data_IF_615194832158
#
_entry.id   IF_615194832158
#
_cell.length_a   1.000
_cell.length_b   1.000
_cell.length_c   1.000
_cell.angle_alpha   90.00
_cell.angle_beta   90.00
_cell.angle_gamma   90.00
#
_symmetry.space_group_name_H-M   'P 1'
#
loop_
_entity.id
_entity.type
_entity.pdbx_description
1 polymer ?
#
# COMPACT_ATOMS: atom_id res chain seq x y z
N UNK A 1 24.60 55.73 19.14
CA UNK A 1 23.42 54.90 19.25
C UNK A 1 22.40 55.93 18.60
N UNK A 2 21.79 55.67 17.57
CA UNK A 2 20.08 55.80 17.43
C UNK A 2 19.85 54.61 16.03
N UNK A 3 18.36 54.40 16.12
CA UNK A 3 18.18 53.70 15.17
C UNK A 3 18.05 53.81 13.68
N UNK A 4 17.55 52.39 12.84
CA UNK A 4 16.47 52.53 11.84
C UNK A 4 16.15 51.08 11.45
N UNK A 5 15.37 50.92 11.88
CA UNK A 5 14.90 49.40 10.84
C UNK A 5 14.24 50.07 9.40
N UNK A 6 13.95 49.01 8.83
CA UNK A 6 13.46 49.06 7.26
C UNK A 6 12.84 47.59 7.42
N UNK A 7 11.12 48.56 7.53
CA UNK A 7 10.12 48.10 6.96
C UNK A 7 10.04 48.09 5.87
N UNK A 8 9.88 46.44 4.96
CA UNK A 8 9.45 46.67 4.37
C UNK A 8 7.46 46.52 3.64
N UNK A 9 6.91 47.35 3.35
CA UNK A 9 5.67 47.72 3.32
C UNK A 9 5.32 47.24 1.76
N UNK A 10 4.66 45.90 2.13
CA UNK A 10 3.76 45.28 1.00
C UNK A 10 2.49 46.25 0.75
N UNK A 11 2.62 46.50 -0.86
CA UNK A 11 1.23 47.26 -1.37
C UNK A 11 1.06 46.86 -2.49
N UNK A 12 0.00 45.93 -2.81
CA UNK A 12 0.10 46.17 -4.37
C UNK A 12 -2.22 45.41 -3.57
N UNK A 13 -2.55 46.22 -3.60
CA UNK A 13 -4.17 45.72 -3.79
C UNK A 13 -4.45 45.95 -5.27
N UNK A 14 -5.18 45.27 -6.59
CA UNK A 14 -6.44 44.70 -6.45
C UNK A 14 -6.54 43.59 -7.71
N UNK A 15 -7.82 42.95 -7.81
CA UNK A 15 -8.66 42.97 -7.42
C UNK A 15 -9.85 41.39 -7.73
N UNK A 16 -10.69 41.20 -7.52
CA UNK A 16 -11.48 39.83 -7.83
C UNK A 16 -12.06 39.65 -8.91
N UNK A 17 -11.37 38.75 -9.05
CA UNK A 17 -12.51 37.61 -10.55
C UNK A 17 -12.84 36.43 -10.08
N UNK A 18 -13.98 35.97 -9.39
CA UNK A 18 -14.37 35.13 -9.04
C UNK A 18 -14.41 33.64 -10.32
N UNK A 19 -14.62 32.70 -9.64
CA UNK A 19 -14.99 31.41 -10.36
C UNK A 19 -14.10 30.68 -10.84
N UNK A 20 -13.00 29.59 -9.97
CA UNK A 20 -12.96 27.96 -10.61
C UNK A 20 -12.64 26.74 -9.66
N UNK A 21 -13.17 26.38 -9.16
CA UNK A 21 -13.22 25.31 -7.99
C UNK A 21 -11.98 24.50 -9.06
N UNK A 22 -10.92 24.58 -8.48
CA UNK A 22 -9.67 23.62 -8.59
C UNK A 22 -10.21 22.65 -7.55
N UNK A 23 -11.33 21.74 -8.03
CA UNK A 23 -11.20 20.20 -6.98
C UNK A 23 -9.33 20.11 -6.83
N UNK A 24 -8.97 20.78 -6.03
CA UNK A 24 -8.10 20.21 -5.40
C UNK A 24 -8.07 18.62 -4.85
N UNK A 25 -8.38 17.48 -5.87
CA UNK A 25 -8.12 16.19 -5.99
C UNK A 25 -7.40 15.81 -5.31
N UNK A 26 -7.39 15.65 -3.80
CA UNK A 26 -6.79 15.13 -2.56
C UNK A 26 -6.09 13.92 -3.69
N UNK A 27 -4.80 14.25 -3.96
CA UNK A 27 -3.92 13.01 -4.59
C UNK A 27 -3.73 12.25 -3.08
N UNK A 28 -4.90 11.51 -2.45
CA UNK A 28 -4.55 9.95 -1.57
C UNK A 28 -3.75 9.34 -2.53
N UNK A 29 -2.15 10.06 -2.27
CA UNK A 29 -1.20 9.31 -2.04
C UNK A 29 -1.66 7.66 -1.99
N UNK A 30 -2.03 7.51 -3.14
CA UNK A 30 -2.57 5.99 -3.21
C UNK A 30 -1.42 4.66 -3.37
N UNK A 31 -1.07 4.56 -1.97
CA UNK A 31 0.38 3.47 -1.76
C UNK A 31 -0.17 2.35 -2.60
N UNK A 32 1.03 2.26 -3.36
CA UNK A 32 0.40 1.01 -4.15
C UNK A 32 -0.43 0.62 -5.09
N UNK A 33 -0.44 0.44 -6.11
CA UNK A 33 -1.66 -0.81 -7.02
C UNK A 33 -1.56 -1.94 -7.19
N UNK A 34 -0.57 -2.61 -6.79
CA UNK A 34 -0.03 -3.95 -6.97
C UNK A 34 -0.88 -4.89 -5.39
N UNK A 35 -1.80 -5.84 -5.71
CA UNK A 35 -2.10 -7.07 -4.95
C UNK A 35 -0.85 -7.73 -4.82
N UNK A 36 -0.11 -8.05 -4.35
CA UNK A 36 1.07 -9.47 -4.09
C UNK A 36 -0.10 -10.38 -3.34
N UNK A 37 0.24 -11.62 -4.57
CA UNK A 37 -0.50 -12.34 -4.11
C UNK A 37 1.13 -14.03 -3.61
N UNK A 38 1.50 -14.04 -2.28
CA UNK A 38 2.55 -14.56 -1.94
C UNK A 38 2.32 -16.22 -1.29
N UNK A 39 2.78 -16.97 -1.99
CA UNK A 39 3.06 -18.70 -1.04
C UNK A 39 1.47 -18.97 -1.67
N UNK A 40 1.18 -18.99 -3.01
CA UNK A 40 -0.59 -19.64 -2.88
C UNK A 40 -0.61 -21.22 -2.88
N UNK A 41 -1.59 -21.67 -1.97
CA UNK A 41 -1.80 -22.85 -1.97
C UNK A 41 -1.76 -24.00 -3.05
N UNK A 42 -2.65 -23.19 -4.07
CA UNK A 42 -2.91 -23.44 -5.36
C UNK A 42 -2.64 -22.56 -6.11
N UNK A 43 -3.03 -22.98 -7.25
CA UNK A 43 -2.71 -22.03 -8.77
C UNK A 43 -3.66 -21.00 -8.88
N UNK A 44 -3.13 -20.05 -9.13
CA UNK A 44 -4.24 -18.50 -8.85
C UNK A 44 -4.54 -18.08 -10.27
N UNK A 45 -5.88 -18.60 -10.81
CA UNK A 45 -6.10 -18.45 -11.72
C UNK A 45 -6.72 -16.62 -11.86
N UNK A 46 -7.06 -16.23 -13.05
CA UNK A 46 -7.55 -14.30 -13.43
C UNK A 46 -8.51 -14.50 -12.75
N UNK A 47 -9.69 -15.78 -13.54
CA UNK A 47 -10.90 -16.07 -13.02
C UNK A 47 -11.22 -15.87 -11.41
N UNK A 48 -10.93 -16.76 -10.40
CA UNK A 48 -10.19 -16.46 -9.41
C UNK A 48 -10.06 -15.34 -8.98
N UNK A 49 -8.69 -14.67 -9.24
CA UNK A 49 -8.60 -13.23 -8.92
C UNK A 49 -9.77 -12.26 -9.02
N UNK A 50 -11.24 -12.68 -10.07
CA UNK A 50 -11.92 -11.99 -10.37
C UNK A 50 -13.03 -11.93 -9.62
N UNK A 51 -13.16 -12.77 -9.11
CA UNK A 51 -13.99 -13.75 -7.97
C UNK A 51 -13.40 -12.79 -6.63
N UNK A 52 -12.42 -12.47 -6.55
CA UNK A 52 -12.11 -12.10 -5.14
C UNK A 52 -12.14 -10.60 -5.35
N UNK A 53 -12.40 -9.95 -6.41
CA UNK A 53 -12.23 -8.31 -7.01
C UNK A 53 -10.76 -7.78 -7.09
N UNK A 54 -9.54 -8.71 -7.57
CA UNK A 54 -8.46 -8.50 -7.62
C UNK A 54 -8.61 -8.52 -9.21
N UNK A 55 -8.11 -7.13 -9.82
CA UNK A 55 -7.51 -7.47 -10.93
C UNK A 55 -6.20 -8.06 -11.45
N UNK A 56 -6.66 -8.97 -12.17
CA UNK A 56 -5.42 -10.05 -12.86
C UNK A 56 -4.07 -8.92 -13.53
N UNK A 57 -4.43 -8.00 -14.41
CA UNK A 57 -3.67 -6.73 -14.06
C UNK A 57 -2.58 -5.71 -13.44
N UNK A 58 -3.19 -5.92 -12.19
CA UNK A 58 -2.23 -5.46 -11.13
C UNK A 58 -2.31 -6.48 -9.73
N UNK A 59 -2.15 -7.96 -10.39
CA UNK A 59 -1.89 -8.95 -9.52
C UNK A 59 -0.38 -9.72 -9.79
N UNK A 60 0.23 -9.68 -8.93
CA UNK A 60 1.81 -9.77 -8.25
C UNK A 60 1.68 -11.14 -7.95
N UNK A 61 1.88 -12.59 -8.36
CA UNK A 61 1.61 -13.76 -7.67
C UNK A 61 3.36 -14.01 -7.83
N UNK A 62 3.60 -15.03 -6.58
CA UNK A 62 4.85 -15.37 -6.19
C UNK A 62 4.71 -16.55 -5.67
N UNK A 63 4.60 -17.91 -6.56
CA UNK A 63 4.37 -19.31 -6.21
C UNK A 63 5.27 -19.75 -5.36
N UNK A 64 5.06 -20.48 -3.76
CA UNK A 64 5.95 -21.30 -2.74
C UNK A 64 6.88 -21.74 -3.13
N UNK A 65 7.15 -22.14 -4.27
CA UNK A 65 8.28 -23.12 -5.13
C UNK A 65 9.46 -22.39 -5.28
N UNK A 66 9.27 -20.90 -5.47
CA UNK A 66 10.02 -19.56 -5.88
C UNK A 66 10.73 -19.00 -4.84
N UNK A 67 10.29 -19.47 -3.26
CA UNK A 67 10.14 -19.02 -1.86
C UNK A 67 11.23 -19.35 -1.34
N UNK A 68 11.92 -19.02 -1.10
CA UNK A 68 13.34 -19.70 -0.13
C UNK A 68 13.02 -19.19 0.89
N UNK A 69 12.37 -17.61 1.42
CA UNK A 69 12.42 -17.84 2.90
C UNK A 69 10.51 -16.76 3.02
N UNK A 70 9.46 -17.16 3.55
CA UNK A 70 8.49 -16.16 3.23
C UNK A 70 8.30 -15.08 3.84
N UNK A 71 9.10 -15.50 5.48
CA UNK A 71 8.99 -14.23 5.94
C UNK A 71 9.78 -12.78 5.17
N UNK A 72 11.22 -13.57 5.10
CA UNK A 72 11.92 -12.46 4.40
C UNK A 72 10.77 -11.59 2.80
N UNK A 73 10.34 -12.51 2.29
CA UNK A 73 9.72 -11.91 0.87
C UNK A 73 8.44 -11.29 1.29
N UNK A 74 7.61 -11.67 2.61
CA UNK A 74 6.47 -10.90 3.30
C UNK A 74 6.87 -9.09 3.37
N UNK A 75 8.05 -9.94 4.23
CA UNK A 75 8.64 -8.23 4.80
C UNK A 75 8.78 -7.48 3.75
N UNK A 76 9.45 -7.64 2.68
CA UNK A 76 9.94 -7.19 1.57
C UNK A 76 8.92 -6.60 0.71
N UNK A 77 7.82 -7.00 0.79
CA UNK A 77 6.56 -6.81 -0.15
C UNK A 77 5.72 -5.63 0.70
N UNK A 78 6.03 -6.12 2.54
CA UNK A 78 5.09 -4.79 2.62
C UNK A 78 6.02 -3.66 2.69
N UNK A 79 7.66 -3.60 2.49
CA UNK A 79 8.53 -2.46 2.63
C UNK A 79 8.36 -1.73 1.14
N UNK A 80 7.62 -2.32 -0.01
CA UNK A 80 7.39 -2.05 -1.61
C UNK A 80 6.26 -0.84 -0.84
N UNK A 81 6.86 0.33 -1.61
CA UNK A 81 5.73 1.84 -2.04
C UNK A 81 4.75 1.10 -3.12
N UNK A 82 4.82 0.39 -3.93
CA UNK A 82 3.93 0.26 -4.95
C UNK A 82 2.95 -1.46 -4.72
N UNK A 83 3.20 -1.86 -3.41
CA UNK A 83 2.26 -3.08 -2.93
C UNK A 83 1.06 -2.54 -2.11
N UNK A 84 -0.19 -2.38 -2.63
CA UNK A 84 -1.24 -1.91 -1.40
C UNK A 84 -1.72 -3.01 -1.14
N UNK A 85 -1.58 -4.35 -0.94
CA UNK A 85 -2.12 -5.26 -0.41
C UNK A 85 -1.41 -6.63 -0.55
N UNK A 86 -1.22 -7.35 0.98
CA UNK A 86 -0.44 -8.57 0.88
C UNK A 86 -1.56 -9.63 0.94
N UNK A 87 -1.44 -10.44 0.20
CA UNK A 87 -2.78 -12.32 -0.06
C UNK A 87 -1.82 -13.15 0.51
N UNK A 88 -1.65 -13.65 1.86
CA UNK A 88 -0.70 -14.91 1.70
C UNK A 88 -1.78 -15.89 2.76
N UNK A 89 -1.16 -17.10 3.13
CA UNK A 89 -1.19 -18.30 3.86
C UNK A 89 -0.80 -18.13 5.12
N UNK A 90 -1.04 -18.77 5.98
CA UNK A 90 -0.50 -18.49 7.55
C UNK A 90 0.34 -19.67 7.70
N UNK A 91 0.10 -20.59 6.56
CA UNK A 91 1.22 -21.98 6.74
C UNK A 91 2.62 -21.51 7.18
N UNK A 92 3.29 -21.81 7.95
CA UNK A 92 5.09 -21.76 7.93
C UNK A 92 5.67 -20.36 8.64
N UNK A 93 4.10 -19.34 9.00
CA UNK A 93 4.38 -18.12 9.58
C UNK A 93 4.67 -18.16 11.64
N UNK A 94 5.48 -17.96 12.33
CA UNK A 94 5.61 -17.44 13.55
C UNK A 94 3.90 -16.56 13.73
N UNK A 95 3.64 -16.37 15.15
CA UNK A 95 2.99 -15.26 15.31
C UNK A 95 3.52 -14.16 15.24
N UNK A 96 4.96 -13.87 15.53
CA UNK A 96 5.63 -12.40 15.74
C UNK A 96 6.09 -12.32 14.46
N UNK A 97 6.36 -12.91 13.64
CA UNK A 97 6.05 -12.75 12.06
C UNK A 97 5.37 -11.77 11.07
N UNK A 98 4.04 -12.86 11.81
CA UNK A 98 2.62 -12.05 11.36
C UNK A 98 2.49 -10.77 11.40
N UNK A 99 3.03 -11.00 12.79
CA UNK A 99 2.84 -9.40 13.39
C UNK A 99 3.82 -8.35 13.24
N UNK A 100 4.92 -8.59 12.60
CA UNK A 100 5.76 -7.74 12.18
C UNK A 100 5.39 -7.10 10.80
N UNK A 101 5.05 -8.46 9.95
CA UNK A 101 5.01 -7.59 8.26
C UNK A 101 3.32 -6.99 8.47
N UNK A 102 2.28 -7.36 9.67
CA UNK A 102 0.86 -6.50 9.53
C UNK A 102 1.13 -4.99 10.31
N UNK A 103 2.45 -4.99 11.10
CA UNK A 103 2.72 -3.87 11.65
C UNK A 103 3.31 -3.16 10.33
N UNK A 104 4.03 -2.90 9.37
CA UNK A 104 4.59 -2.87 8.76
C UNK A 104 3.76 -2.28 7.46
N UNK A 105 3.20 -3.26 7.28
CA UNK A 105 2.01 -2.98 6.17
C UNK A 105 1.20 -1.45 6.87
N UNK A 106 0.63 -1.79 8.03
CA UNK A 106 0.06 -0.75 8.49
C UNK A 106 0.50 0.72 8.77
N UNK A 107 2.06 0.76 8.94
CA UNK A 107 2.56 2.07 8.81
C UNK A 107 2.96 3.18 7.19
N UNK A 108 2.59 1.63 6.49
CA UNK A 108 1.99 2.39 5.16
C UNK A 108 0.49 2.27 4.64
N UNK A 109 0.06 2.84 5.53
CA UNK A 109 -1.53 2.63 5.07
C UNK A 109 -1.75 1.58 4.13
N UNK A 110 -1.16 0.40 3.83
CA UNK A 110 -1.57 -0.65 3.23
C UNK A 110 -1.96 -1.64 3.91
N UNK A 111 -2.89 -3.02 3.04
CA UNK A 111 -3.36 -3.63 3.88
C UNK A 111 -2.81 -5.01 4.13
N UNK A 112 -2.99 -5.92 4.76
CA UNK A 112 -2.41 -7.30 4.68
C UNK A 112 -3.68 -8.25 5.31
N UNK A 113 -3.59 -9.13 4.75
CA UNK A 113 -4.72 -10.59 4.16
C UNK A 113 -4.07 -11.77 4.38
N UNK A 114 -3.86 -12.57 5.92
CA UNK A 114 -3.69 -13.71 5.96
C UNK A 114 -5.00 -14.38 6.33
N UNK A 115 -4.82 -15.59 5.21
CA UNK A 115 -5.90 -15.96 5.04
C UNK A 115 -5.36 -17.35 5.61
N UNK A 116 -6.05 -18.30 6.54
CA UNK A 116 -6.13 -19.47 7.18
C UNK A 116 -6.55 -20.73 6.55
N UNK A 117 -5.59 -21.41 6.31
CA UNK A 117 -5.55 -22.73 5.53
C UNK A 117 -6.92 -23.83 6.02
N UNK A 118 -7.50 -23.45 7.73
CA UNK A 118 -8.55 -24.27 7.94
C UNK A 118 -9.60 -24.64 7.64
N UNK A 119 -10.03 -23.83 6.69
CA UNK A 119 -10.98 -23.67 5.85
C UNK A 119 -11.71 -23.64 4.29
N UNK A 120 -10.64 -25.05 3.28
CA UNK A 120 -10.74 -25.58 2.44
C UNK A 120 -10.78 -27.20 2.66
N UNK A 121 -12.28 -27.14 3.10
CA UNK A 121 -12.81 -28.84 3.26
C UNK A 121 -14.11 -28.78 2.46
#
# INVERSE_FOLDING_TARGET
>A
MQTKSLMYSANTTTHDSDVMGVNKKIIEDSHGQWTAIIAPPMTITAALLSQHGISAESALIIHKAKINNKFHTLLKAAQSPTISTIVTWDDELTTDEIFQVKATMKAYNTKCVIQSNKKLH
#
